data_IF_428696248677
#
_entry.id   IF_428696248677
#
_cell.length_a   1.000
_cell.length_b   1.000
_cell.length_c   1.000
_cell.angle_alpha   90.00
_cell.angle_beta   90.00
_cell.angle_gamma   90.00
#
_symmetry.space_group_name_H-M   'P 1'
#
loop_
_entity.id
_entity.type
_entity.pdbx_description
1 polymer ?
#
# COMPACT_ATOMS: atom_id res chain seq x y z
N UNK A 1 17.97 23.82 9.44
CA UNK A 1 16.78 23.56 9.48
C UNK A 1 15.89 22.18 10.27
N UNK A 2 14.90 22.01 10.23
CA UNK A 2 14.38 21.02 10.94
C UNK A 2 14.78 19.28 9.62
N UNK A 3 14.78 18.34 10.59
CA UNK A 3 15.02 17.55 9.62
C UNK A 3 13.78 16.96 8.93
N UNK A 4 13.42 16.45 7.33
CA UNK A 4 12.54 15.49 7.24
C UNK A 4 11.57 14.75 8.69
N UNK A 5 12.12 14.21 9.13
CA UNK A 5 11.56 13.52 10.09
C UNK A 5 10.53 14.36 10.72
N UNK A 6 11.01 15.53 11.29
CA UNK A 6 9.96 16.44 12.01
C UNK A 6 8.98 16.57 11.69
N UNK A 7 8.40 16.43 10.06
CA UNK A 7 7.28 16.80 9.43
C UNK A 7 6.62 15.18 8.96
N UNK A 8 7.19 14.10 9.33
CA UNK A 8 5.99 13.09 9.70
C UNK A 8 5.41 12.68 10.67
N UNK A 9 4.23 12.70 10.56
CA UNK A 9 3.16 12.32 12.06
C UNK A 9 2.25 10.96 11.26
N UNK A 10 2.92 10.17 11.98
CA UNK A 10 2.00 8.71 11.99
C UNK A 10 0.46 8.88 11.98
N UNK A 11 -0.11 9.98 13.09
CA UNK A 11 -1.50 10.05 13.29
C UNK A 11 -2.33 10.62 12.24
N UNK A 12 -2.46 10.39 11.39
CA UNK A 12 -2.76 10.41 10.04
C UNK A 12 -4.78 10.74 10.26
N UNK A 13 -5.32 11.63 9.85
CA UNK A 13 -6.97 11.74 10.64
C UNK A 13 -7.80 11.56 8.96
N UNK A 14 -8.61 10.47 8.96
CA UNK A 14 -9.98 10.14 7.60
C UNK A 14 -10.02 11.81 7.07
N UNK A 15 -9.92 11.72 5.98
CA UNK A 15 -10.03 13.17 5.23
C UNK A 15 -9.27 14.56 5.43
N UNK A 16 -8.08 13.93 6.07
CA UNK A 16 -6.81 14.91 6.38
C UNK A 16 -5.82 14.94 5.52
N UNK A 17 -4.77 15.38 5.41
CA UNK A 17 -3.60 15.68 4.76
C UNK A 17 -2.76 14.26 4.89
N UNK A 18 -2.41 13.80 3.77
CA UNK A 18 -1.31 12.38 4.02
C UNK A 18 0.07 13.46 5.11
N UNK A 19 0.46 11.87 5.52
CA UNK A 19 2.36 12.26 6.29
C UNK A 19 3.10 11.71 5.16
N UNK A 20 4.05 12.53 5.06
CA UNK A 20 5.18 11.78 4.03
C UNK A 20 6.60 11.27 5.01
N UNK A 21 7.17 10.36 4.77
CA UNK A 21 8.85 9.76 4.92
C UNK A 21 9.51 10.25 4.06
N UNK A 22 10.86 10.64 3.77
CA UNK A 22 11.70 10.29 3.22
C UNK A 22 12.59 9.70 3.28
N UNK A 23 12.88 8.04 2.93
CA UNK A 23 13.84 7.72 3.46
C UNK A 23 15.06 7.62 2.17
N UNK A 24 16.30 7.24 2.30
CA UNK A 24 17.55 7.71 1.13
C UNK A 24 17.03 7.14 -0.03
N UNK A 25 16.52 5.83 -0.34
CA UNK A 25 15.75 5.29 -1.63
C UNK A 25 14.71 5.12 -1.82
N UNK A 26 13.89 5.38 -0.60
CA UNK A 26 11.87 5.48 -0.57
C UNK A 26 11.25 6.35 -0.23
N UNK A 27 10.74 6.82 -0.94
CA UNK A 27 9.31 7.74 -0.15
C UNK A 27 8.07 6.97 0.46
N UNK A 28 7.78 7.04 1.57
CA UNK A 28 6.61 6.78 2.40
C UNK A 28 5.65 8.05 2.75
N UNK A 29 4.29 7.81 1.59
CA UNK A 29 2.87 8.51 2.20
C UNK A 29 2.02 7.58 2.25
N UNK A 30 1.53 7.99 4.45
CA UNK A 30 0.75 7.46 4.61
C UNK A 30 -0.79 8.29 4.98
N UNK A 31 -1.86 8.05 4.42
CA UNK A 31 -3.54 8.23 4.76
C UNK A 31 -4.01 7.49 5.27
N UNK A 32 -5.00 7.95 6.05
CA UNK A 32 -5.90 7.82 7.01
C UNK A 32 -7.20 8.06 5.76
N UNK A 33 -8.24 7.11 5.20
CA UNK A 33 -9.19 6.63 5.50
C UNK A 33 -11.26 6.09 5.54
N UNK A 34 -12.17 6.47 5.83
CA UNK A 34 -13.27 5.63 5.80
C UNK A 34 -13.26 6.06 7.22
N UNK A 35 -14.68 6.14 8.00
CA UNK A 35 -14.98 5.89 8.96
C UNK A 35 -13.77 5.12 10.02
N UNK A 36 -13.87 3.77 9.44
CA UNK A 36 -12.89 2.70 10.25
C UNK A 36 -11.50 3.02 10.50
N UNK A 37 -11.05 4.68 10.08
CA UNK A 37 -9.93 5.14 10.00
C UNK A 37 -8.45 3.83 9.59
N UNK A 38 -8.68 3.64 8.43
CA UNK A 38 -8.22 2.82 7.72
C UNK A 38 -6.73 3.02 7.37
N UNK A 39 -5.58 3.03 7.13
CA UNK A 39 -4.49 3.01 6.94
C UNK A 39 -4.21 2.81 5.15
N UNK A 40 -3.96 3.81 4.43
CA UNK A 40 -3.67 3.55 3.06
C UNK A 40 -1.68 3.88 2.69
N UNK A 41 -0.76 3.15 2.09
CA UNK A 41 0.24 3.60 2.35
C UNK A 41 0.86 3.43 1.15
N UNK A 42 1.32 4.67 0.46
CA UNK A 42 2.13 4.66 -1.35
C UNK A 42 3.47 5.03 -0.95
N UNK A 43 4.15 3.90 -1.63
CA UNK A 43 5.46 3.97 -1.55
C UNK A 43 6.01 4.43 -3.02
N UNK A 44 7.23 4.84 -2.95
CA UNK A 44 7.32 5.90 -4.58
C UNK A 44 8.85 4.87 -4.30
N UNK A 45 9.59 4.51 -5.26
CA UNK A 45 10.98 4.45 -5.35
C UNK A 45 11.50 5.60 -6.03
N UNK A 46 12.54 5.91 -5.06
CA UNK A 46 13.30 7.41 -5.57
C UNK A 46 14.03 7.71 -6.64
N UNK A 47 14.50 6.22 -6.93
CA UNK A 47 14.99 6.41 -8.20
C UNK A 47 14.34 5.91 -9.70
N UNK A 48 13.24 5.66 -9.97
CA UNK A 48 12.67 4.99 -11.15
C UNK A 48 11.13 5.84 -11.10
N UNK A 49 10.70 6.34 -9.85
CA UNK A 49 9.35 6.87 -9.83
C UNK A 49 8.44 5.66 -9.81
N UNK A 50 8.63 4.65 -9.69
CA UNK A 50 7.79 3.22 -9.62
C UNK A 50 7.22 3.17 -8.35
N UNK A 51 5.76 3.17 -8.20
CA UNK A 51 4.95 3.21 -7.01
C UNK A 51 3.95 1.88 -6.77
N UNK A 52 4.08 1.72 -5.30
CA UNK A 52 3.93 0.39 -4.82
C UNK A 52 1.96 1.30 -3.75
N UNK A 53 0.85 1.04 -3.82
CA UNK A 53 -0.23 0.93 -2.82
C UNK A 53 -0.17 0.09 -2.00
N UNK A 54 -0.41 -0.16 -0.71
CA UNK A 54 -0.91 -0.96 -0.02
C UNK A 54 -1.81 -0.75 0.60
N UNK A 55 -3.24 -1.31 0.60
CA UNK A 55 -4.55 -1.66 0.83
C UNK A 55 -5.06 -0.21 0.22
N UNK A 56 -5.92 -0.71 -0.94
CA UNK A 56 -6.73 0.36 -1.46
C UNK A 56 -8.36 0.14 -0.71
N UNK A 57 -8.16 0.39 0.22
CA UNK A 57 -9.07 0.69 1.66
C UNK A 57 -10.23 1.03 1.32
N UNK A 58 -10.16 2.63 1.18
CA UNK A 58 -11.59 3.31 0.87
C UNK A 58 -11.78 4.14 -0.01
N UNK A 59 -12.22 5.16 -0.42
CA UNK A 59 -11.76 6.64 -1.04
C UNK A 59 -10.85 6.71 -2.54
N UNK A 60 -11.62 6.01 -3.15
CA UNK A 60 -11.02 5.41 -4.56
C UNK A 60 -10.54 6.71 -5.16
N UNK A 61 -11.40 8.10 -4.83
CA UNK A 61 -11.05 9.59 -5.27
C UNK A 61 -9.57 9.99 -4.62
N UNK A 62 -9.19 9.89 -3.15
CA UNK A 62 -8.59 10.24 -2.18
C UNK A 62 -7.54 9.49 -2.57
N UNK A 63 -7.42 8.54 -2.95
CA UNK A 63 -6.36 7.17 -3.30
C UNK A 63 -5.78 7.86 -4.67
N UNK A 64 -6.53 8.27 -6.09
CA UNK A 64 -5.84 8.94 -7.11
C UNK A 64 -4.97 9.73 -6.79
N UNK A 65 -5.58 10.72 -6.01
CA UNK A 65 -4.77 12.32 -5.40
C UNK A 65 -3.38 11.66 -5.14
N UNK A 66 -3.82 10.85 -3.90
CA UNK A 66 -2.77 10.39 -3.46
C UNK A 66 -1.66 9.68 -4.30
N UNK A 67 -2.08 8.75 -5.78
CA UNK A 67 -0.81 8.55 -6.52
C UNK A 67 -0.35 9.29 -7.22
N UNK A 68 -1.41 10.48 -7.16
CA UNK A 68 -0.54 11.32 -8.16
C UNK A 68 0.42 12.24 -7.90
N UNK A 69 0.49 12.82 -6.26
CA UNK A 69 1.35 13.53 -5.34
C UNK A 69 2.30 12.94 -5.95
N UNK A 70 2.25 11.39 -5.35
CA UNK A 70 4.16 10.64 -5.56
C UNK A 70 4.76 10.41 -7.37
N UNK A 71 3.36 10.79 -8.46
CA UNK A 71 4.02 10.24 -9.66
C UNK A 71 3.03 10.20 -10.22
N UNK A 72 3.06 9.28 -11.82
CA UNK A 72 2.32 9.06 -12.60
C UNK A 72 1.60 7.41 -12.70
N UNK A 73 1.76 6.99 -11.75
CA UNK A 73 0.92 6.29 -12.23
C UNK A 73 1.66 4.96 -11.11
N UNK A 74 0.93 3.62 -10.82
CA UNK A 74 0.71 2.56 -9.70
C UNK A 74 1.67 1.42 -10.39
N UNK A 75 2.74 0.34 -10.13
CA UNK A 75 3.27 -0.49 -10.63
C UNK A 75 2.54 -1.73 -10.17
N UNK A 76 2.38 -1.54 -8.49
CA UNK A 76 2.03 -2.79 -8.01
C UNK A 76 0.84 -1.73 -6.72
N UNK A 77 -0.08 -3.36 -5.95
CA UNK A 77 -1.03 -3.02 -5.44
C UNK A 77 -1.12 -4.31 -4.41
N UNK A 78 -1.06 -3.80 -3.33
CA UNK A 78 -0.34 -5.32 -2.40
C UNK A 78 -1.73 -4.77 -1.12
N UNK A 79 -2.31 -5.90 -1.33
CA UNK A 79 -3.33 -6.20 -0.35
C UNK A 79 -3.24 -6.87 0.91
N UNK A 80 -2.89 -6.66 2.56
CA UNK A 80 -2.21 -6.62 3.64
C UNK A 80 -3.65 -8.10 4.45
N UNK A 81 -4.43 -8.10 4.04
CA UNK A 81 -5.85 -8.65 4.44
C UNK A 81 -7.34 -8.25 3.89
N UNK A 82 -7.89 -9.86 4.11
CA UNK A 82 -9.05 -10.23 2.82
C UNK A 82 -10.55 -9.11 4.01
N UNK A 83 -10.25 -8.54 5.12
CA UNK A 83 -11.47 -7.95 5.75
C UNK A 83 -11.80 -6.67 4.73
N UNK A 84 -13.23 -6.49 4.75
CA UNK A 84 -14.30 -6.05 3.87
C UNK A 84 -13.50 -4.32 3.65
N UNK A 85 -13.05 -3.90 5.12
CA UNK A 85 -12.73 -2.53 5.36
C UNK A 85 -11.14 -2.06 4.47
N UNK A 86 -10.52 -3.32 4.08
CA UNK A 86 -9.52 -3.24 3.36
C UNK A 86 -9.45 -2.98 1.95
N UNK A 87 -10.43 -3.37 1.58
CA UNK A 87 -10.58 -3.75 0.24
C UNK A 87 -11.67 -2.95 -0.59
N UNK A 88 -12.38 -1.91 0.10
CA UNK A 88 -13.29 -1.19 -0.64
C UNK A 88 -13.33 -0.51 -2.07
N UNK A 89 -11.80 0.07 -2.30
CA UNK A 89 -11.72 0.41 -3.38
C UNK A 89 -10.71 0.02 -3.96
N UNK A 90 -10.66 -1.33 -3.89
CA UNK A 90 -9.68 -2.41 -4.64
C UNK A 90 -10.23 -2.35 -6.43
N UNK A 91 -11.36 -2.67 -6.35
CA UNK A 91 -11.68 -2.98 -7.68
C UNK A 91 -11.18 -1.46 -8.62
N UNK A 92 -12.51 -0.42 -8.38
CA UNK A 92 -11.29 0.36 -9.24
C UNK A 92 -10.23 1.25 -8.59
N UNK A 93 -9.35 1.10 -7.99
CA UNK A 93 -7.86 1.55 -8.06
C UNK A 93 -7.36 0.39 -9.02
N UNK A 94 -7.49 -1.18 -9.27
CA UNK A 94 -7.04 -1.69 -10.26
C UNK A 94 -7.65 -1.79 -11.31
N UNK A 95 -8.56 -1.39 -12.11
CA UNK A 95 -8.73 -0.50 -13.19
C UNK A 95 -8.60 0.98 -13.45
N UNK A 96 -8.24 1.61 -12.60
CA UNK A 96 -7.62 3.13 -12.90
C UNK A 96 -6.35 2.87 -12.97
N UNK A 97 -5.60 2.36 -12.51
CA UNK A 97 -3.94 2.23 -12.71
C UNK A 97 -3.60 0.65 -13.44
N UNK A 98 -4.13 -0.42 -13.37
CA UNK A 98 -3.78 -1.33 -13.93
C UNK A 98 -2.80 -2.16 -13.53
N UNK A 99 -2.22 -1.84 -11.85
CA UNK A 99 -1.15 -2.54 -11.55
C UNK A 99 -0.91 -3.90 -11.33
N UNK A 100 -0.08 -4.62 -11.04
CA UNK A 100 0.04 -5.89 -10.69
C UNK A 100 -0.48 -6.04 -9.22
N UNK A 101 -1.47 -6.83 -8.85
CA UNK A 101 -2.18 -6.99 -7.63
C UNK A 101 -1.43 -8.05 -6.78
N UNK A 102 -1.34 -8.05 -5.64
CA UNK A 102 -0.87 -8.84 -4.82
C UNK A 102 -1.67 -9.05 -3.46
N UNK A 103 -1.74 -10.37 -3.06
CA UNK A 103 -2.22 -10.77 -1.73
C UNK A 103 -1.65 -12.18 -1.14
N UNK A 104 -1.72 -12.12 0.14
CA UNK A 104 -1.50 -13.07 0.72
C UNK A 104 -2.38 -14.58 0.44
N UNK A 105 -1.82 -15.69 -0.16
CA UNK A 105 -2.31 -16.71 -0.50
C UNK A 105 -3.50 -17.27 0.08
N UNK A 106 -3.52 -17.16 1.18
CA UNK A 106 -4.39 -17.66 1.83
C UNK A 106 -5.77 -16.95 2.25
N UNK A 107 -5.65 -15.79 1.83
CA UNK A 107 -6.87 -14.50 1.27
C UNK A 107 -7.25 -14.21 0.69
N UNK A 108 -6.35 -14.92 -0.30
CA UNK A 108 -7.00 -14.49 -1.90
C UNK A 108 -7.75 -14.42 -2.78
N UNK A 109 -8.75 -16.02 -2.07
CA UNK A 109 -9.94 -16.35 -2.28
C UNK A 109 -11.12 -16.13 -2.15
N UNK A 110 -10.42 -14.97 -1.00
CA UNK A 110 -11.73 -13.97 -0.85
C UNK A 110 -11.70 -12.79 -0.65
N UNK A 111 -11.10 -12.19 -1.55
CA UNK A 111 -11.08 -11.10 -1.79
C UNK A 111 -12.38 -10.58 -3.46
N UNK A 112 -12.57 -9.53 -3.28
CA UNK A 112 -13.61 -9.20 -4.43
C UNK A 112 -13.00 -9.36 -5.57
N UNK A 113 -11.52 -8.91 -5.55
CA UNK A 113 -10.64 -9.02 -6.98
C UNK A 113 -9.68 -9.92 -6.83
N UNK A 114 -9.15 -11.32 -7.56
CA UNK A 114 -8.48 -12.09 -7.52
C UNK A 114 -6.93 -11.30 -7.74
N UNK A 115 -6.31 -11.76 -6.67
CA UNK A 115 -4.96 -11.35 -7.26
C UNK A 115 -3.92 -12.21 -8.10
N UNK A 116 -3.32 -11.12 -9.01
CA UNK A 116 -2.62 -11.59 -9.91
C UNK A 116 -1.42 -12.49 -9.67
N UNK A 117 -0.64 -12.08 -8.51
CA UNK A 117 0.67 -12.74 -7.30
C UNK A 117 -0.51 -13.74 -6.09
N UNK A 118 -0.35 -14.80 -5.91
CA UNK A 118 -0.66 -15.04 -4.38
C UNK A 118 1.18 -14.94 -3.41
N UNK A 119 0.89 -14.24 -2.11
CA UNK A 119 2.27 -14.39 -1.84
C UNK A 119 2.42 -14.97 -0.56
N UNK A 120 3.60 -15.67 -0.43
CA UNK A 120 3.96 -16.65 0.99
C UNK A 120 4.82 -15.83 1.45
N UNK A 121 5.30 -16.39 2.64
CA UNK A 121 6.52 -15.85 3.61
C UNK A 121 7.30 -16.49 2.97
N UNK A 122 8.21 -15.16 3.08
CA UNK A 122 9.42 -14.84 2.46
C UNK A 122 9.55 -14.81 0.87
N UNK A 123 8.49 -14.90 0.06
CA UNK A 123 8.76 -13.91 -1.15
C UNK A 123 8.59 -12.43 -0.68
N UNK A 124 8.71 -11.92 -2.08
CA UNK A 124 9.40 -10.87 -2.29
C UNK A 124 8.69 -9.82 -3.15
N UNK A 125 8.13 -8.23 -2.84
CA UNK A 125 7.63 -7.55 -3.75
C UNK A 125 8.13 -6.69 -4.23
N UNK A 126 8.38 -6.01 -5.56
CA UNK A 126 9.47 -5.30 -6.42
C UNK A 126 9.05 -4.34 -6.79
N UNK A 127 8.94 -3.21 -6.89
CA UNK A 127 9.21 -2.18 -7.89
C UNK A 127 9.98 -0.98 -7.76
N UNK A 128 10.24 -0.96 -8.82
CA UNK A 128 11.63 0.47 -8.92
C UNK A 128 12.80 -0.67 -8.59
N UNK A 129 13.57 0.25 -7.93
CA UNK A 129 14.69 -0.36 -7.69
C UNK A 129 14.86 -0.77 -5.87
N UNK A 130 13.50 -1.00 -5.52
CA UNK A 130 13.17 -1.57 -3.96
C UNK A 130 12.49 -2.71 -3.91
N UNK A 131 13.03 -3.78 -3.34
CA UNK A 131 12.38 -4.89 -2.77
C UNK A 131 11.83 -5.01 -1.20
N UNK A 132 10.62 -5.77 -1.08
CA UNK A 132 10.14 -5.60 0.40
C UNK A 132 10.15 -7.32 0.78
N UNK A 133 10.41 -7.70 1.52
CA UNK A 133 10.10 -8.98 2.00
C UNK A 133 8.63 -8.89 2.92
N UNK A 134 8.27 -10.06 2.21
CA UNK A 134 6.51 -10.70 3.01
C UNK A 134 6.65 -11.36 3.88
N UNK A 135 6.32 -10.97 5.02
CA UNK A 135 5.53 -11.89 6.10
C UNK A 135 4.35 -12.16 6.43
N UNK A 136 4.03 -13.76 6.48
CA UNK A 136 2.74 -14.32 7.12
C UNK A 136 2.86 -13.97 8.34
N UNK A 137 1.17 -13.08 8.59
CA UNK A 137 1.03 -12.96 10.45
C UNK A 137 -0.08 -13.25 10.11
N UNK A 138 -0.10 -14.66 10.45
CA UNK A 138 -1.69 -15.80 11.08
C UNK A 138 -2.16 -15.30 11.94
N UNK A 139 -3.40 -15.22 11.83
CA UNK A 139 -3.68 -15.04 13.04
C UNK A 139 -5.22 -13.92 12.89
N UNK A 140 -4.94 -12.74 12.55
CA UNK A 140 -5.73 -11.81 12.19
C UNK A 140 -6.62 -12.26 11.10
N UNK A 141 -6.42 -12.55 10.06
CA UNK A 141 -6.75 -13.32 8.75
C UNK A 141 -6.17 -14.60 8.94
N UNK A 142 -6.55 -15.94 7.68
CA UNK A 142 -5.61 -16.89 7.32
C UNK A 142 -4.11 -16.32 6.53
N UNK A 143 -4.41 -15.45 5.63
CA UNK A 143 -3.20 -15.02 5.08
C UNK A 143 -3.06 -13.75 5.19
N UNK A 144 -3.35 -12.88 6.06
CA UNK A 144 -2.54 -11.40 6.21
C UNK A 144 -1.09 -11.07 6.30
N UNK A 145 -0.64 -10.44 5.77
CA UNK A 145 0.65 -10.60 5.14
C UNK A 145 0.90 -9.22 6.30
N UNK A 146 2.31 -8.81 6.12
CA UNK A 146 3.33 -7.38 6.26
C UNK A 146 4.39 -7.46 5.34
N UNK A 147 4.67 -6.19 4.75
CA UNK A 147 5.40 -5.86 4.18
C UNK A 147 7.04 -5.60 5.14
N UNK A 148 8.21 -5.86 5.07
CA UNK A 148 9.36 -5.24 5.72
C UNK A 148 10.59 -4.51 4.92
N UNK A 149 10.72 -4.03 5.03
CA UNK A 149 11.73 -2.88 4.58
C UNK A 149 13.15 -2.73 4.77
N UNK A 150 14.21 -2.95 4.31
CA UNK A 150 15.75 -3.04 4.71
C UNK A 150 16.39 -1.63 3.81
N UNK A 151 16.29 -0.45 4.57
CA UNK A 151 17.28 0.59 3.93
C UNK A 151 18.86 0.45 3.80
#
# INVERSE_FOLDING_TARGET
>A
MSTPTDAYDPDVQPGGPWSTRELAHLTIRKMAVSQMHNNVYLLTCRTTGEQLLVDAADEGERIRELVAAGGSGLAQLVTTHQHWDHVRALEETAQTFSPTTQAGEDDADALPLAPDVRLQHGDTVRFGEITLDVVHLRGHTPGSVALAYDD
#
